data_IF_953117860125
#
_entry.id   IF_953117860125
#
_cell.length_a   1.000
_cell.length_b   1.000
_cell.length_c   1.000
_cell.angle_alpha   90.00
_cell.angle_beta   90.00
_cell.angle_gamma   90.00
#
_symmetry.space_group_name_H-M   'P 1'
#
loop_
_entity.id
_entity.type
_entity.pdbx_description
1 polymer ?
#
# COMPACT_ATOMS: atom_id res chain seq x y z
N UNK A 1 9.57 -9.10 6.47
CA UNK A 1 8.77 -9.47 4.99
C UNK A 1 9.63 -8.11 4.14
N UNK A 2 8.71 -8.59 2.83
CA UNK A 2 9.06 -7.82 1.33
C UNK A 2 8.07 -6.99 1.31
N UNK A 3 7.73 -5.11 1.98
CA UNK A 3 6.99 -4.24 1.68
C UNK A 3 7.44 -3.49 0.26
N UNK A 4 6.48 -3.89 -0.38
CA UNK A 4 6.76 -3.16 -1.77
C UNK A 4 6.56 -1.41 -2.27
N UNK A 5 5.84 -1.10 -1.05
CA UNK A 5 5.23 0.48 -0.89
C UNK A 5 4.61 0.51 0.52
N UNK A 6 4.76 1.90 0.81
CA UNK A 6 3.97 2.27 2.08
C UNK A 6 3.09 3.54 1.73
N UNK A 7 2.48 3.63 2.37
CA UNK A 7 1.38 5.05 2.17
C UNK A 7 0.62 5.84 3.50
N UNK A 8 0.64 7.22 3.49
CA UNK A 8 -0.07 7.63 4.82
C UNK A 8 -1.37 6.96 4.74
N UNK A 9 -1.90 7.25 6.07
CA UNK A 9 -3.26 6.71 6.19
C UNK A 9 -3.98 7.35 5.43
N UNK A 10 -3.69 8.77 5.18
CA UNK A 10 -4.44 9.90 4.43
C UNK A 10 -4.64 8.95 2.88
N UNK A 11 -3.50 8.38 2.62
CA UNK A 11 -3.57 8.22 0.59
C UNK A 11 -4.33 6.57 0.87
N UNK A 12 -4.83 6.39 1.85
CA UNK A 12 -5.73 4.92 2.17
C UNK A 12 -6.12 4.39 0.28
N UNK A 13 -7.46 5.11 0.06
CA UNK A 13 -7.94 4.63 -1.39
C UNK A 13 -6.85 4.32 -2.49
N UNK A 14 -5.70 4.86 -2.37
CA UNK A 14 -4.97 5.34 -3.25
C UNK A 14 -3.60 3.64 -2.74
N UNK A 15 -3.67 3.18 -2.11
CA UNK A 15 -3.28 2.34 -1.78
C UNK A 15 -3.90 0.78 -2.09
N UNK A 16 -5.33 1.33 -1.88
CA UNK A 16 -6.16 0.22 -2.57
C UNK A 16 -6.09 -0.07 -3.60
N UNK A 17 -5.92 1.18 -4.62
CA UNK A 17 -6.37 1.20 -6.04
C UNK A 17 -4.99 0.28 -6.40
N UNK A 18 -3.71 0.14 -5.90
CA UNK A 18 -2.94 0.12 -6.02
C UNK A 18 -2.48 -1.38 -5.80
N UNK A 19 -3.02 -1.99 -4.57
CA UNK A 19 -3.09 -3.32 -4.47
C UNK A 19 -3.97 -3.92 -5.46
N UNK A 20 -5.55 -3.42 -5.66
CA UNK A 20 -6.08 -3.94 -6.82
C UNK A 20 -6.05 -4.01 -8.13
N UNK A 21 -4.90 -2.91 -8.75
CA UNK A 21 -3.96 -3.03 -9.85
C UNK A 21 -3.27 -4.66 -9.85
N UNK A 22 -3.09 -5.44 -8.64
CA UNK A 22 -1.67 -6.20 -8.78
C UNK A 22 -0.45 -6.52 -9.18
N UNK A 23 -0.26 -4.91 -9.35
CA UNK A 23 1.05 -4.45 -9.81
C UNK A 23 2.31 -4.53 -8.29
N UNK A 24 1.80 -4.74 -7.26
CA UNK A 24 2.57 -4.98 -6.03
C UNK A 24 3.56 -6.19 -5.75
N UNK A 25 4.83 -5.90 -5.50
CA UNK A 25 5.47 -7.31 -4.53
C UNK A 25 5.54 -7.50 -3.79
N UNK A 26 4.82 -8.04 -2.94
CA UNK A 26 5.13 -8.45 -1.37
C UNK A 26 3.65 -7.47 -0.83
N UNK A 27 4.00 -6.79 0.35
CA UNK A 27 3.27 -5.82 0.96
C UNK A 27 3.10 -4.33 0.79
N UNK A 28 1.59 -3.89 0.37
CA UNK A 28 1.49 -3.23 0.71
C UNK A 28 1.12 -2.44 2.02
N UNK A 29 1.52 -1.12 2.78
CA UNK A 29 1.51 -0.86 3.95
C UNK A 29 0.85 0.26 4.19
N UNK A 30 -0.31 0.79 5.41
CA UNK A 30 -0.73 1.55 5.79
C UNK A 30 0.42 2.26 6.83
N UNK A 31 0.53 3.28 6.82
CA UNK A 31 1.34 4.18 8.32
C UNK A 31 0.22 4.59 9.17
N UNK A 32 0.17 4.15 10.27
CA UNK A 32 -0.74 4.69 11.25
C UNK A 32 -0.11 6.00 12.10
N UNK A 33 -0.52 6.58 12.69
CA UNK A 33 0.27 7.18 13.49
C UNK A 33 0.54 6.52 14.92
#
# INVERSE_FOLDING_TARGET
PVIDREFAFEDTPEAYEYMWSGSHVGKVVIKFP
#
